data_IF_465376841064
#
_entry.id   IF_465376841064
#
_cell.length_a   1.000
_cell.length_b   1.000
_cell.length_c   1.000
_cell.angle_alpha   90.00
_cell.angle_beta   90.00
_cell.angle_gamma   90.00
#
_symmetry.space_group_name_H-M   'P 1'
#
loop_
_entity.id
_entity.type
_entity.pdbx_description
1 polymer ?
#
# COMPACT_ATOMS: atom_id res chain seq x y z
N UNK A 1 2.15 24.99 9.83
CA UNK A 1 3.38 24.71 9.12
C UNK A 1 3.49 25.23 7.47
N UNK A 2 4.04 26.33 6.74
CA UNK A 2 4.14 25.75 5.41
C UNK A 2 4.73 24.80 4.86
N UNK A 3 4.15 24.17 3.96
CA UNK A 3 4.68 23.42 3.23
C UNK A 3 6.25 22.65 2.93
N UNK A 4 6.94 23.94 2.47
CA UNK A 4 8.32 24.51 2.41
C UNK A 4 9.17 23.91 3.36
N UNK A 5 8.50 24.29 4.37
CA UNK A 5 9.38 24.49 5.86
C UNK A 5 9.26 22.70 5.86
N UNK A 6 8.40 22.20 5.88
CA UNK A 6 8.22 20.84 6.04
C UNK A 6 9.27 20.30 4.94
N UNK A 7 8.84 20.24 4.14
CA UNK A 7 10.06 19.70 2.90
C UNK A 7 11.06 20.25 3.24
N UNK A 8 11.85 21.28 3.91
CA UNK A 8 12.80 21.65 4.30
C UNK A 8 13.32 20.58 5.68
N UNK A 9 12.33 20.80 6.61
CA UNK A 9 13.13 19.40 7.32
C UNK A 9 13.68 18.01 6.89
N UNK A 10 12.33 17.44 5.84
CA UNK A 10 12.80 15.91 5.06
C UNK A 10 14.43 16.07 4.16
N UNK A 11 14.75 17.16 4.22
CA UNK A 11 15.72 17.25 2.90
C UNK A 11 17.01 17.18 4.10
N UNK A 12 16.81 17.58 5.32
CA UNK A 12 17.90 17.45 6.21
C UNK A 12 18.02 16.44 6.58
N UNK A 13 17.26 15.12 6.44
CA UNK A 13 17.50 13.93 6.99
C UNK A 13 18.22 12.62 5.76
N UNK A 14 18.65 13.65 4.88
CA UNK A 14 20.01 12.84 4.38
C UNK A 14 19.28 11.52 3.47
N UNK A 15 18.23 11.29 3.88
CA UNK A 15 17.03 10.67 2.72
C UNK A 15 17.07 11.56 1.58
N UNK A 16 17.62 11.63 0.39
CA UNK A 16 16.75 11.80 -0.80
C UNK A 16 16.25 11.66 -1.40
N UNK A 17 15.66 10.18 -1.48
CA UNK A 17 14.56 9.28 -2.25
C UNK A 17 12.94 9.74 -1.18
N UNK A 18 13.21 9.96 0.11
CA UNK A 18 12.26 10.65 0.81
C UNK A 18 11.36 11.73 0.71
N UNK A 19 12.63 12.90 0.53
CA UNK A 19 12.44 14.18 0.31
C UNK A 19 11.23 14.43 -1.21
N UNK A 20 11.88 13.51 -2.28
CA UNK A 20 11.51 13.85 -3.15
C UNK A 20 10.10 13.21 -3.82
N UNK A 21 9.65 12.29 -3.04
CA UNK A 21 8.66 11.27 -2.91
C UNK A 21 7.76 12.17 -2.26
N UNK A 22 7.77 12.98 -1.34
CA UNK A 22 7.18 13.77 -0.16
C UNK A 22 6.53 15.18 -1.15
N UNK A 23 8.12 15.63 -1.79
CA UNK A 23 7.79 16.86 -2.28
C UNK A 23 6.70 16.39 -3.90
N UNK A 24 6.87 15.67 -4.35
CA UNK A 24 5.85 15.00 -5.14
C UNK A 24 4.55 14.61 -5.18
N UNK A 25 4.15 14.12 -3.84
CA UNK A 25 3.13 13.54 -3.24
C UNK A 25 2.43 15.25 -3.42
N UNK A 26 3.07 16.00 -2.42
CA UNK A 26 2.06 17.10 -2.21
C UNK A 26 2.35 18.30 -3.36
N UNK A 27 3.39 18.08 -4.38
CA UNK A 27 3.11 19.00 -5.70
C UNK A 27 1.39 18.63 -6.32
N UNK A 28 1.18 17.72 -6.27
CA UNK A 28 0.09 16.56 -7.04
C UNK A 28 -1.10 17.12 -6.60
N UNK A 29 -1.54 17.64 -4.94
CA UNK A 29 -2.55 18.54 -4.31
C UNK A 29 -2.55 19.52 -3.99
N UNK A 30 -1.37 19.88 -3.17
CA UNK A 30 -1.37 21.09 -2.87
C UNK A 30 -0.22 22.38 -3.81
N UNK A 31 -0.49 23.60 -3.49
CA UNK A 31 0.72 24.72 -3.74
C UNK A 31 1.94 24.92 -2.50
N UNK A 32 2.73 23.97 -2.54
CA UNK A 32 3.79 24.36 -2.03
C UNK A 32 4.32 25.56 -1.50
N UNK A 33 4.50 26.68 -2.14
CA UNK A 33 4.82 27.95 -1.77
C UNK A 33 3.64 28.70 -0.85
N UNK A 34 2.86 28.36 -1.49
CA UNK A 34 1.79 29.06 -0.86
C UNK A 34 0.59 28.71 0.13
N UNK A 35 0.82 27.32 0.48
CA UNK A 35 0.08 26.54 1.08
C UNK A 35 0.45 26.09 2.55
N UNK A 36 -0.19 26.54 3.66
CA UNK A 36 -0.04 26.27 5.12
C UNK A 36 -0.56 24.99 5.77
N UNK A 37 -0.65 23.54 5.90
CA UNK A 37 -1.31 23.08 6.51
C UNK A 37 -1.12 22.71 8.33
N UNK A 38 -2.11 22.01 9.35
CA UNK A 38 -1.58 21.80 10.57
C UNK A 38 -0.65 20.74 10.18
N UNK A 39 0.17 20.35 11.10
CA UNK A 39 0.83 19.08 11.29
C UNK A 39 0.11 17.99 11.18
N UNK A 40 -1.42 17.96 11.64
CA UNK A 40 -2.42 16.62 12.13
C UNK A 40 -2.62 16.52 10.51
N UNK A 41 -2.72 17.31 9.37
CA UNK A 41 -3.50 17.55 7.92
C UNK A 41 -2.24 16.79 7.23
N UNK A 42 -0.71 16.70 7.43
CA UNK A 42 -0.02 16.52 6.99
C UNK A 42 0.70 15.28 7.20
N UNK A 43 0.47 15.07 8.48
CA UNK A 43 0.51 13.57 9.08
C UNK A 43 -0.40 12.50 8.36
N UNK A 44 -2.16 13.13 8.25
CA UNK A 44 -3.03 11.79 7.65
C UNK A 44 -2.81 12.07 6.77
N UNK A 45 -2.30 12.93 5.81
CA UNK A 45 -1.87 12.80 4.47
C UNK A 45 -0.79 11.76 3.72
N UNK A 46 0.34 11.38 4.56
CA UNK A 46 1.47 10.90 4.43
C UNK A 46 1.11 9.13 5.59
N UNK A 47 0.41 8.94 6.13
CA UNK A 47 0.10 7.98 6.76
C UNK A 47 -1.32 7.16 5.98
N UNK A 48 -1.93 7.88 5.48
CA UNK A 48 -2.98 7.20 4.58
C UNK A 48 -1.99 6.45 2.77
N UNK A 49 -1.81 5.42 3.08
CA UNK A 49 -1.63 4.47 1.99
C UNK A 49 -2.05 5.13 0.36
N UNK A 50 -3.46 5.02 0.33
CA UNK A 50 -4.22 5.31 -0.54
C UNK A 50 -3.17 6.51 -1.77
N UNK A 51 -2.77 7.66 -0.58
CA UNK A 51 -2.37 8.14 -1.54
C UNK A 51 -0.80 8.18 -2.16
N UNK A 52 -0.22 6.80 -1.69
CA UNK A 52 0.64 6.64 -2.36
C UNK A 52 0.95 5.96 -3.92
N UNK A 53 -0.36 5.04 -4.13
CA UNK A 53 -1.08 4.60 -5.17
C UNK A 53 -1.54 5.72 -5.71
N UNK A 54 -2.17 6.92 -5.22
CA UNK A 54 -2.62 7.96 -6.30
C UNK A 54 -1.28 8.81 -6.69
N UNK A 55 -0.58 9.28 -5.73
CA UNK A 55 0.48 10.51 -6.46
C UNK A 55 1.81 10.06 -6.52
N UNK A 56 2.06 8.86 -6.01
CA UNK A 56 4.06 8.20 -6.36
C UNK A 56 3.26 7.70 -8.00
N UNK A 57 2.47 6.83 -8.44
CA UNK A 57 2.70 5.80 -9.39
C UNK A 57 3.17 6.04 -11.10
N UNK A 58 3.03 7.46 -10.88
CA UNK A 58 3.96 8.03 -12.07
C UNK A 58 5.43 8.10 -11.67
N UNK A 59 6.11 8.44 -10.08
CA UNK A 59 7.16 8.37 -10.30
C UNK A 59 7.79 7.10 -9.86
N UNK A 60 6.76 5.88 -9.81
CA UNK A 60 6.98 4.77 -9.21
C UNK A 60 8.63 4.41 -9.73
N UNK A 61 8.97 4.12 -11.21
CA UNK A 61 10.07 4.09 -11.90
C UNK A 61 11.67 4.76 -11.74
N UNK A 62 11.30 5.95 -11.43
CA UNK A 62 12.08 6.35 -10.76
C UNK A 62 12.79 5.92 -9.32
N UNK A 63 11.79 5.88 -8.41
CA UNK A 63 12.23 4.80 -7.23
C UNK A 63 12.59 3.87 -6.83
N UNK A 64 11.99 3.06 -7.93
CA UNK A 64 12.61 1.62 -8.22
C UNK A 64 14.32 1.80 -8.81
N UNK A 65 14.18 2.36 -9.95
CA UNK A 65 15.54 2.48 -10.71
C UNK A 65 16.56 3.22 -10.17
N UNK A 66 16.29 4.20 -9.62
CA UNK A 66 17.23 5.47 -9.27
C UNK A 66 18.27 5.36 -8.05
N UNK A 67 17.09 5.19 -6.98
CA UNK A 67 17.14 4.69 -5.61
C UNK A 67 17.18 3.33 -5.08
N UNK A 68 17.07 2.37 -5.70
CA UNK A 68 16.69 0.78 -5.24
C UNK A 68 15.37 0.97 -4.22
N UNK A 69 14.73 1.74 -4.30
CA UNK A 69 13.86 1.52 -2.87
C UNK A 69 12.68 1.03 -3.66
N UNK A 70 11.28 1.12 -2.82
CA UNK A 70 9.77 0.82 -2.65
C UNK A 70 9.00 1.67 -2.11
N UNK A 71 7.89 1.88 -2.75
CA UNK A 71 6.61 2.53 -2.29
C UNK A 71 6.72 2.24 -0.26
N UNK A 72 6.39 1.03 -0.65
CA UNK A 72 6.75 0.81 1.17
C UNK A 72 7.83 0.96 2.02
N UNK A 73 9.11 1.31 1.72
CA UNK A 73 9.72 1.71 2.18
C UNK A 73 9.95 3.23 2.85
N UNK A 74 9.41 4.00 1.48
CA UNK A 74 9.11 5.45 1.77
C UNK A 74 8.14 5.58 2.57
N UNK A 75 7.08 4.42 2.28
CA UNK A 75 5.74 4.61 3.58
C UNK A 75 6.03 4.74 4.85
N UNK A 76 6.76 3.55 4.97
CA UNK A 76 7.60 3.14 6.31
C UNK A 76 8.31 4.33 7.15
N UNK A 77 9.24 5.19 6.27
CA UNK A 77 9.56 6.09 7.15
C UNK A 77 8.84 7.09 6.95
N UNK A 78 7.78 7.44 6.50
CA UNK A 78 7.25 8.63 6.64
C UNK A 78 6.10 8.23 7.87
N UNK A 79 5.67 7.11 7.72
CA UNK A 79 4.83 6.64 9.19
C UNK A 79 5.87 6.73 10.64
N UNK A 80 6.94 6.40 10.43
CA UNK A 80 7.91 6.47 11.20
C UNK A 80 8.21 7.61 11.71
N UNK A 81 8.70 8.95 11.05
CA UNK A 81 8.87 10.18 11.08
C UNK A 81 7.49 10.61 12.00
N UNK A 82 6.56 10.63 11.03
CA UNK A 82 5.11 11.00 12.07
C UNK A 82 4.83 10.16 13.65
N UNK A 83 5.81 9.57 14.12
CA UNK A 83 5.72 8.45 15.09
C UNK A 83 4.68 7.84 15.21
N UNK A 84 4.28 6.75 13.74
CA UNK A 84 3.23 6.09 13.73
C UNK A 84 3.59 4.74 12.99
N UNK A 85 2.91 3.89 13.43
CA UNK A 85 2.95 2.28 12.59
C UNK A 85 2.98 2.38 11.60
N UNK A 86 3.64 1.80 10.55
CA UNK A 86 3.45 1.44 9.05
C UNK A 86 2.29 0.34 8.91
N UNK A 87 2.05 -0.53 9.77
CA UNK A 87 1.23 -1.92 10.09
C UNK A 87 -0.35 -0.90 10.47
N UNK A 88 -0.68 -0.17 10.00
CA UNK A 88 -2.25 0.74 10.51
C UNK A 88 -3.55 0.90 9.86
N UNK A 89 -3.97 0.85 10.03
CA UNK A 89 -5.44 1.13 9.43
C UNK A 89 -5.37 1.50 7.99
N UNK A 90 -5.10 2.06 7.57
CA UNK A 90 -4.80 2.61 6.32
C UNK A 90 -3.87 1.81 5.50
N UNK A 91 -3.08 1.16 5.71
CA UNK A 91 -2.55 -0.01 4.82
C UNK A 91 -3.54 -1.27 5.07
N UNK A 92 -3.94 -1.63 5.78
CA UNK A 92 -4.84 -2.40 6.03
C UNK A 92 -6.48 -2.31 4.89
N UNK A 93 -6.59 -1.34 5.33
CA UNK A 93 -7.68 -0.64 4.34
C UNK A 93 -7.37 -0.74 3.37
N UNK A 94 -6.53 -0.28 2.93
CA UNK A 94 -5.81 -0.23 1.15
C UNK A 94 -5.87 -1.50 1.04
N UNK A 95 -5.18 -2.77 1.21
CA UNK A 95 -4.78 -3.97 0.91
C UNK A 95 -6.40 -5.08 0.93
N UNK A 96 -7.00 -4.42 2.02
CA UNK A 96 -8.33 -5.37 2.36
C UNK A 96 -8.88 -5.19 0.55
N UNK A 97 -9.06 -3.75 0.49
CA UNK A 97 -9.97 -3.51 -0.81
C UNK A 97 -8.99 -3.37 -2.10
N UNK A 98 -8.38 -4.18 -2.36
CA UNK A 98 -7.18 -4.57 -3.62
C UNK A 98 -7.46 -6.22 -3.29
N UNK A 99 -7.88 -7.15 -2.33
CA UNK A 99 -7.88 -8.42 -1.95
C UNK A 99 -9.33 -8.85 -2.44
N UNK A 100 -10.12 -7.88 -1.65
CA UNK A 100 -11.94 -7.74 -2.08
C UNK A 100 -12.46 -7.57 -3.48
N UNK A 101 -11.79 -6.73 -4.21
CA UNK A 101 -11.82 -6.33 -5.75
C UNK A 101 -11.45 -7.57 -7.00
N UNK A 102 -10.74 -8.02 -6.52
CA UNK A 102 -10.26 -9.64 -7.29
C UNK A 102 -11.08 -10.71 -7.27
N UNK A 103 -11.55 -11.22 -8.44
CA UNK A 103 -12.38 -12.15 -9.03
C UNK A 103 -11.70 -13.33 -8.66
N UNK A 104 -11.53 -14.91 -7.98
CA UNK A 104 -10.61 -15.85 -8.21
C UNK A 104 -11.19 -16.38 -9.17
N UNK A 105 -12.41 -16.58 -9.50
CA UNK A 105 -12.86 -17.58 -10.96
C UNK A 105 -12.40 -17.23 -12.11
N UNK A 106 -12.17 -15.74 -12.43
CA UNK A 106 -11.48 -15.25 -13.58
C UNK A 106 -10.35 -15.88 -14.10
N UNK A 107 -9.34 -16.59 -12.69
CA UNK A 107 -8.25 -17.67 -12.86
C UNK A 107 -8.75 -18.84 -13.49
N UNK A 108 -9.80 -19.18 -13.71
CA UNK A 108 -10.85 -20.92 -14.50
C UNK A 108 -10.09 -20.24 -15.67
N UNK A 109 -10.13 -19.29 -16.37
CA UNK A 109 -10.07 -18.90 -17.95
C UNK A 109 -8.74 -18.57 -18.31
N UNK A 110 -7.49 -19.18 -17.35
CA UNK A 110 -6.12 -18.87 -17.46
C UNK A 110 -5.90 -20.24 -18.38
N UNK A 111 -5.87 -20.35 -19.57
CA UNK A 111 -5.21 -21.54 -19.98
C UNK A 111 -3.93 -22.29 -19.45
N UNK A 112 -3.09 -21.25 -19.58
CA UNK A 112 -1.76 -21.84 -18.95
C UNK A 112 -1.29 -22.47 -17.73
N UNK A 113 -1.04 -23.33 -17.33
CA UNK A 113 -0.98 -23.65 -16.07
C UNK A 113 -0.14 -23.06 -14.99
N UNK A 114 1.25 -22.81 -15.62
CA UNK A 114 1.84 -21.91 -14.63
C UNK A 114 1.47 -20.55 -14.36
N UNK A 115 0.99 -20.06 -15.50
CA UNK A 115 0.31 -18.51 -15.07
C UNK A 115 -0.73 -18.53 -13.98
N UNK A 116 -1.66 -19.80 -14.45
CA UNK A 116 -2.59 -19.62 -13.45
C UNK A 116 -2.28 -19.70 -11.85
N UNK A 117 -1.22 -20.54 -11.50
CA UNK A 117 -0.95 -20.96 -10.65
C UNK A 117 -0.23 -19.99 -9.89
N UNK A 118 0.82 -19.19 -10.82
CA UNK A 118 1.15 -18.00 -10.17
C UNK A 118 0.23 -17.00 -9.81
N UNK A 119 -0.48 -16.75 -10.51
CA UNK A 119 -2.43 -15.77 -10.79
C UNK A 119 -3.14 -16.16 -8.71
N UNK A 120 -3.28 -17.44 -8.50
CA UNK A 120 -3.89 -17.96 -7.26
C UNK A 120 -2.65 -17.98 -6.15
N UNK A 121 -1.64 -18.51 -6.20
CA UNK A 121 -0.15 -17.90 -5.57
C UNK A 121 -0.88 -16.30 -5.17
N UNK A 122 -0.03 -15.77 -5.64
CA UNK A 122 0.03 -13.71 -5.33
C UNK A 122 -1.19 -13.30 -4.86
N UNK A 123 -2.23 -14.11 -4.99
CA UNK A 123 -3.42 -13.54 -4.22
C UNK A 123 -3.92 -14.03 -3.07
N UNK A 124 -3.36 -15.60 -2.66
CA UNK A 124 -3.11 -16.47 -1.64
C UNK A 124 -1.37 -15.30 -0.64
N UNK A 125 -0.93 -14.97 -1.32
CA UNK A 125 0.10 -14.73 -0.37
C UNK A 125 -0.32 -12.73 0.22
N UNK A 126 -0.99 -12.11 -0.43
CA UNK A 126 -2.11 -10.70 -0.32
C UNK A 126 -2.94 -11.41 0.49
N UNK A 127 -3.70 -12.43 0.94
CA UNK A 127 -4.43 -12.81 1.63
C UNK A 127 -3.76 -12.87 2.75
N UNK A 128 -2.60 -13.69 2.80
CA UNK A 128 -1.77 -13.96 4.24
C UNK A 128 -1.08 -13.00 4.96
N UNK A 129 -0.53 -11.27 3.91
CA UNK A 129 -0.17 -10.42 4.33
C UNK A 129 -1.11 -9.66 4.88
N UNK A 130 -2.31 -10.26 4.78
CA UNK A 130 -3.32 -9.10 5.40
C UNK A 130 -3.28 -10.01 6.72
N UNK A 131 -3.97 -11.60 6.38
CA UNK A 131 -3.95 -12.42 8.13
C UNK A 131 -2.64 -11.87 9.66
N UNK A 132 -1.36 -11.85 8.41
CA UNK A 132 -0.08 -11.66 9.47
C UNK A 132 0.20 -10.56 10.03
N UNK A 133 -0.92 -9.06 9.32
CA UNK A 133 -0.70 -7.63 9.95
C UNK A 133 -1.19 -7.98 11.31
N UNK A 134 -0.17 -7.06 12.44
CA UNK A 134 -0.55 -6.56 13.46
C UNK A 134 -2.15 -6.00 13.72
N UNK A 135 -2.55 -4.96 12.74
CA UNK A 135 -3.35 -4.19 12.91
C UNK A 135 -4.26 -5.39 12.91
N UNK A 136 -4.68 -6.33 11.69
CA UNK A 136 -5.47 -7.43 11.60
C UNK A 136 -5.79 -7.68 12.30
N UNK A 137 -4.84 -8.53 13.60
CA UNK A 137 -4.64 -9.54 14.74
C UNK A 137 -5.40 -8.85 15.78
N UNK A 138 -5.26 -7.71 15.67
CA UNK A 138 -5.86 -6.92 16.97
C UNK A 138 -7.31 -6.37 16.43
N UNK A 139 -7.81 -6.14 15.47
CA UNK A 139 -9.10 -6.24 15.33
C UNK A 139 -9.65 -6.97 13.81
N UNK A 140 -9.49 -7.82 14.56
CA UNK A 140 -10.09 -9.22 13.87
C UNK A 140 -11.77 -9.44 13.18
N UNK A 141 -12.41 -8.65 13.93
CA UNK A 141 -13.28 -8.64 13.58
C UNK A 141 -13.72 -7.75 12.19
N UNK A 142 -12.71 -6.39 12.05
CA UNK A 142 -12.46 -6.09 11.10
C UNK A 142 -12.20 -6.89 9.72
N UNK A 143 -13.09 -6.95 8.53
CA UNK A 143 -12.73 -7.20 6.85
C UNK A 143 -12.45 -8.86 7.18
N UNK A 144 -13.08 -9.55 8.25
CA UNK A 144 -12.89 -11.41 8.67
C UNK A 144 -13.51 -11.90 7.60
N UNK A 145 -15.03 -11.34 7.20
CA UNK A 145 -16.04 -11.93 6.36
C UNK A 145 -15.19 -12.29 5.13
N UNK A 146 -15.09 -11.10 5.10
CA UNK A 146 -14.63 -10.88 3.32
C UNK A 146 -13.22 -11.52 2.61
N UNK A 147 -12.04 -11.46 3.97
CA UNK A 147 -11.24 -12.63 3.63
C UNK A 147 -11.74 -14.26 4.04
N UNK A 148 -12.51 -14.56 4.57
CA UNK A 148 -13.19 -15.82 4.38
C UNK A 148 -13.67 -16.08 3.41
N UNK A 149 -14.83 -14.93 2.74
CA UNK A 149 -14.85 -14.99 1.31
C UNK A 149 -14.58 -15.21 0.11
N UNK A 150 -13.34 -14.40 0.03
CA UNK A 150 -11.78 -14.93 -0.93
C UNK A 150 -11.28 -16.39 -0.60
N UNK A 151 -11.08 -16.87 0.54
CA UNK A 151 -10.08 -17.94 0.84
C UNK A 151 -11.03 -18.79 0.30
N UNK A 152 -12.53 -19.38 1.00
CA UNK A 152 -13.41 -19.75 -0.14
C UNK A 152 -12.92 -19.80 -1.50
N UNK A 153 -13.23 -18.63 -2.10
CA UNK A 153 -13.25 -18.90 -3.38
C UNK A 153 -11.77 -19.10 -4.18
N UNK A 154 -10.85 -19.10 -3.49
CA UNK A 154 -9.80 -19.33 -3.86
C UNK A 154 -9.58 -20.87 -3.98
N UNK A 155 -10.24 -21.50 -2.84
CA UNK A 155 -10.19 -23.01 -2.47
C UNK A 155 -10.82 -23.84 -3.91
N UNK A 156 -12.02 -23.32 -4.05
CA UNK A 156 -12.83 -24.19 -4.91
C UNK A 156 -11.97 -23.48 -6.26
N UNK A 157 -11.42 -22.45 -7.00
CA UNK A 157 -10.54 -22.40 -7.88
C UNK A 157 -9.60 -23.75 -7.93
N UNK A 158 -8.95 -24.00 -6.45
CA UNK A 158 -7.81 -24.86 -6.51
C UNK A 158 -8.21 -26.07 -6.54
N UNK A 159 -9.50 -26.41 -6.23
CA UNK A 159 -10.13 -27.59 -6.45
C UNK A 159 -10.30 -28.10 -7.77
N UNK A 160 -11.25 -27.37 -8.44
CA UNK A 160 -11.43 -26.87 -9.42
C UNK A 160 -10.46 -27.40 -11.03
N UNK A 161 -9.01 -26.94 -10.74
CA UNK A 161 -7.65 -26.66 -11.47
C UNK A 161 -6.87 -27.64 -10.66
N UNK A 162 -7.29 -28.87 -10.15
CA UNK A 162 -6.59 -30.06 -9.37
C UNK A 162 -4.58 -29.60 -9.15
N UNK A 163 -5.13 -28.28 -7.98
CA UNK A 163 -4.11 -27.65 -7.10
C UNK A 163 -3.96 -28.23 -5.96
N UNK A 164 -4.82 -29.17 -5.75
CA UNK A 164 -5.17 -29.71 -3.89
C UNK A 164 -5.26 -30.69 -4.42
#
# INVERSE_FOLDING_TARGET
>A
MKLADFLSTLQKDEKEVIYLCAKHMLQKRYDIQEEALEEHQIKEFFIDYNNYDKYLNDYANIIYKRYESSNDEIYEYLCTYFNENSDNRHLFEYRLKRVINQDPKKYLAIEDFEMRNAAISRLEKRVQIIEESNFFKKNSSLGKKEIDEIKNQINLVKKAVGVI
#
